data_IF_843389972970
#
_entry.id   IF_843389972970
#
_cell.length_a   1.000
_cell.length_b   1.000
_cell.length_c   1.000
_cell.angle_alpha   90.00
_cell.angle_beta   90.00
_cell.angle_gamma   90.00
#
_symmetry.space_group_name_H-M   'P 1'
#
loop_
_entity.id
_entity.type
_entity.pdbx_description
1 polymer ?
#
# COMPACT_ATOMS: atom_id res chain seq x y z
N UNK A 1 -8.52 17.51 -5.10
CA UNK A 1 -9.63 16.21 -4.13
C UNK A 1 -8.84 15.80 -3.34
N UNK A 2 -9.36 15.38 -2.01
CA UNK A 2 -8.78 15.15 -0.81
C UNK A 2 -8.86 13.51 -0.58
N UNK A 3 -7.90 13.19 -0.61
CA UNK A 3 -7.60 11.68 0.20
C UNK A 3 -8.32 11.37 1.12
N UNK A 4 -9.19 10.43 1.13
CA UNK A 4 -9.76 10.00 2.13
C UNK A 4 -9.13 8.88 2.96
N UNK A 5 -9.14 9.24 4.14
CA UNK A 5 -8.42 8.71 5.32
C UNK A 5 -8.99 7.21 5.72
N UNK A 6 -8.26 6.00 5.72
CA UNK A 6 -8.97 5.11 6.18
C UNK A 6 -8.99 4.47 7.73
N UNK A 7 -7.37 4.79 7.84
CA UNK A 7 -6.36 4.26 8.82
C UNK A 7 -5.37 4.40 9.30
N UNK A 8 -4.81 3.95 10.75
CA UNK A 8 -3.80 4.21 10.90
C UNK A 8 -3.24 3.00 11.60
N UNK A 9 -1.99 2.90 11.63
CA UNK A 9 -1.61 1.26 12.36
C UNK A 9 -1.63 1.81 14.27
N UNK A 10 -2.17 1.08 15.07
CA UNK A 10 -3.15 1.58 15.99
C UNK A 10 -1.91 0.94 17.07
N UNK A 11 -0.91 0.43 16.72
CA UNK A 11 0.30 -0.43 17.55
C UNK A 11 1.37 1.19 17.85
N UNK A 12 1.59 1.73 16.70
CA UNK A 12 2.59 2.63 16.90
C UNK A 12 2.48 3.73 17.75
N UNK A 13 3.73 4.01 18.35
CA UNK A 13 3.82 4.95 19.12
C UNK A 13 4.13 6.21 18.22
N UNK A 14 4.87 7.44 18.16
CA UNK A 14 4.97 8.89 17.77
C UNK A 14 5.65 8.30 16.52
N UNK A 15 6.75 7.22 16.42
CA UNK A 15 7.85 7.53 15.57
C UNK A 15 7.88 6.49 14.10
N UNK A 16 6.44 5.66 14.47
CA UNK A 16 5.91 5.20 12.57
C UNK A 16 4.52 5.68 12.97
N UNK A 17 3.93 4.99 11.46
CA UNK A 17 2.79 5.57 10.98
C UNK A 17 2.52 4.72 9.93
N UNK A 18 2.25 3.32 9.73
CA UNK A 18 1.86 3.18 8.90
C UNK A 18 0.50 3.24 8.08
N UNK A 19 0.05 3.55 7.51
CA UNK A 19 -1.13 4.63 6.81
C UNK A 19 -1.95 4.42 5.63
N UNK A 20 -3.18 4.34 5.63
CA UNK A 20 -4.19 3.85 4.82
C UNK A 20 -4.95 5.20 4.29
N UNK A 21 -5.31 5.32 2.55
CA UNK A 21 -6.19 6.44 2.66
C UNK A 21 -6.61 5.88 1.26
N UNK A 22 -7.47 6.07 0.48
CA UNK A 22 -8.11 5.90 -0.66
C UNK A 22 -8.18 7.75 -1.44
N UNK A 23 -7.74 7.44 -2.48
CA UNK A 23 -7.81 8.55 -3.36
C UNK A 23 -9.47 8.12 -4.31
N UNK A 24 -10.43 8.13 -4.33
CA UNK A 24 -11.57 8.09 -5.03
C UNK A 24 -11.25 8.94 -6.47
N UNK A 25 -10.68 9.68 -6.55
CA UNK A 25 -10.59 10.30 -8.14
C UNK A 25 -9.65 9.58 -9.53
N UNK A 26 -9.03 9.15 -8.41
CA UNK A 26 -7.37 8.59 -9.17
C UNK A 26 -8.52 7.05 -9.06
N UNK A 27 -8.77 6.38 -8.44
CA UNK A 27 -9.52 4.95 -7.99
C UNK A 27 -8.07 4.18 -7.30
N UNK A 28 -7.94 4.90 -7.01
CA UNK A 28 -6.36 4.39 -5.56
C UNK A 28 -6.32 4.03 -4.61
N UNK A 29 -5.80 3.17 -4.23
CA UNK A 29 -5.12 2.64 -2.54
C UNK A 29 -4.07 3.28 -2.57
N UNK A 30 -3.59 4.26 -1.23
CA UNK A 30 -2.71 5.17 -1.18
C UNK A 30 -1.73 4.60 0.22
N UNK A 31 -0.86 4.47 0.61
CA UNK A 31 -0.35 3.65 1.51
C UNK A 31 1.23 4.30 2.07
N UNK A 32 1.49 5.02 3.21
CA UNK A 32 2.38 4.85 3.85
C UNK A 32 2.51 3.77 4.70
N UNK A 33 3.78 3.67 4.25
CA UNK A 33 4.71 2.35 5.07
C UNK A 33 5.87 2.21 5.77
N UNK A 34 6.30 1.09 6.06
CA UNK A 34 7.88 1.15 6.18
C UNK A 34 8.56 0.79 4.74
N UNK A 35 9.80 1.17 4.81
CA UNK A 35 10.61 0.90 3.59
C UNK A 35 11.40 -0.94 3.95
N UNK A 36 11.89 -1.37 3.23
CA UNK A 36 12.28 -2.71 3.52
C UNK A 36 13.37 -3.09 3.71
N UNK A 37 14.05 -4.24 3.74
CA UNK A 37 15.55 -4.07 4.17
C UNK A 37 15.83 -4.46 2.85
N UNK A 38 16.90 -4.63 2.61
CA UNK A 38 18.28 -4.56 1.52
C UNK A 38 17.80 -6.57 1.31
N UNK A 39 17.99 -6.84 2.21
CA UNK A 39 17.56 -8.16 1.79
C UNK A 39 15.98 -8.80 1.16
N UNK A 40 14.94 -8.09 1.86
CA UNK A 40 13.72 -7.98 1.60
C UNK A 40 13.41 -7.59 0.09
N UNK A 41 13.85 -6.16 -0.43
CA UNK A 41 13.57 -5.66 -1.98
C UNK A 41 14.84 -6.54 -2.38
N UNK A 42 15.79 -7.27 -2.02
CA UNK A 42 16.41 -7.75 -3.12
C UNK A 42 15.62 -9.64 -3.63
N UNK A 43 14.80 -9.74 -2.67
CA UNK A 43 13.86 -10.90 -2.53
C UNK A 43 12.96 -10.47 -3.57
N UNK A 44 11.99 -9.04 -3.33
CA UNK A 44 10.75 -8.89 -4.16
C UNK A 44 11.74 -8.50 -5.87
N UNK A 45 12.88 -8.27 -5.93
CA UNK A 45 13.26 -7.66 -7.24
C UNK A 45 13.50 -8.90 -8.24
N UNK A 46 14.06 -10.23 -7.87
CA UNK A 46 14.28 -11.71 -7.80
C UNK A 46 13.14 -12.08 -8.35
N UNK A 47 11.87 -12.05 -8.27
CA UNK A 47 10.66 -12.27 -8.41
C UNK A 47 10.21 -12.09 -10.54
N UNK A 48 10.37 -13.04 -10.89
CA UNK A 48 9.99 -12.95 -12.46
C UNK A 48 8.76 -13.50 -12.79
N UNK A 49 7.59 -12.19 -13.32
CA UNK A 49 6.77 -12.18 -13.91
C UNK A 49 6.60 -12.54 -15.46
N UNK A 50 5.98 -13.80 -16.24
CA UNK A 50 5.88 -13.59 -17.70
C UNK A 50 5.82 -12.16 -18.74
N UNK A 51 6.33 -11.76 -18.98
CA UNK A 51 6.51 -10.36 -20.06
C UNK A 51 6.81 -9.18 -19.05
N UNK A 52 7.35 -9.21 -18.30
CA UNK A 52 7.77 -8.38 -17.28
C UNK A 52 9.60 -8.07 -17.58
N UNK A 53 10.44 -7.34 -17.36
CA UNK A 53 11.77 -7.24 -16.73
C UNK A 53 12.03 -7.78 -15.32
N UNK A 54 13.02 -8.09 -14.92
CA UNK A 54 13.12 -8.22 -13.61
C UNK A 54 13.61 -6.97 -12.66
N UNK A 55 13.09 -6.78 -11.59
CA UNK A 55 13.18 -5.81 -10.82
C UNK A 55 12.39 -4.63 -10.64
N UNK A 56 12.33 -3.56 -9.86
CA UNK A 56 11.72 -2.50 -9.53
C UNK A 56 11.49 -1.48 -10.29
N UNK A 57 10.80 -1.51 -11.56
CA UNK A 57 10.57 0.09 -12.21
C UNK A 57 11.31 1.49 -11.62
N UNK A 58 11.57 2.62 -12.22
CA UNK A 58 11.61 3.59 -12.04
C UNK A 58 10.46 4.33 -11.53
N UNK A 59 10.09 5.09 -10.36
CA UNK A 59 8.90 5.48 -9.61
C UNK A 59 8.41 4.28 -8.83
N UNK A 60 8.64 3.13 -8.81
CA UNK A 60 8.06 1.95 -8.10
C UNK A 60 8.60 1.89 -6.89
N UNK A 61 8.21 1.09 -5.64
CA UNK A 61 8.49 1.19 -4.77
C UNK A 61 8.01 -0.19 -3.77
N UNK A 62 9.14 -0.97 -2.93
CA UNK A 62 8.20 -2.35 -2.06
C UNK A 62 8.17 -1.25 -0.70
N UNK A 63 6.72 -1.52 -0.13
CA UNK A 63 6.51 -0.81 0.83
C UNK A 63 5.27 -2.18 1.93
N UNK A 64 6.04 -1.80 2.88
CA UNK A 64 6.09 -3.05 4.16
C UNK A 64 4.78 -2.51 4.83
N UNK A 65 3.68 -3.21 4.78
CA UNK A 65 2.13 -3.08 5.51
C UNK A 65 2.35 -3.89 6.75
N UNK A 66 2.12 -3.89 7.88
CA UNK A 66 1.73 -4.74 8.66
C UNK A 66 0.33 -5.58 9.00
N UNK A 67 0.43 -6.83 9.25
CA UNK A 67 -0.56 -7.65 8.85
C UNK A 67 -2.15 -7.04 9.80
N UNK A 68 -1.39 -6.41 11.00
CA UNK A 68 -2.71 -6.07 12.11
C UNK A 68 -3.68 -5.33 11.04
N UNK A 69 -3.00 -4.41 10.07
CA UNK A 69 -3.97 -3.05 9.10
C UNK A 69 -4.82 -3.99 8.02
N UNK A 70 -4.50 -5.51 8.33
CA UNK A 70 -5.37 -6.00 6.93
C UNK A 70 -7.21 -5.78 6.97
N UNK A 71 -7.53 -5.05 8.31
CA UNK A 71 -8.44 -5.20 8.14
C UNK A 71 -9.00 -3.43 7.75
N UNK A 72 -8.10 -2.60 7.92
CA UNK A 72 -8.38 -1.06 6.90
C UNK A 72 -7.86 -1.40 5.85
N UNK A 73 -6.78 -2.11 4.94
CA UNK A 73 -7.05 -2.34 4.08
C UNK A 73 -8.04 -3.13 3.05
N UNK A 74 -8.80 -4.13 3.68
CA UNK A 74 -9.98 -4.29 3.43
C UNK A 74 -11.26 -3.24 3.50
N UNK A 75 -10.95 -2.22 4.07
CA UNK A 75 -12.63 -1.09 3.80
C UNK A 75 -11.94 -0.11 3.10
N UNK A 76 -10.57 -0.21 2.41
CA UNK A 76 -9.94 0.73 1.92
C UNK A 76 -10.69 0.14 0.42
N UNK A 77 -10.22 -1.29 0.23
CA UNK A 77 -10.74 -2.07 -1.25
C UNK A 77 -12.65 -1.82 -1.35
N UNK A 78 -13.21 -2.39 -0.49
CA UNK A 78 -14.57 -1.64 -0.01
C UNK A 78 -15.33 -0.41 -0.57
N UNK A 79 -14.64 0.42 -0.09
CA UNK A 79 -14.33 2.43 -0.56
C UNK A 79 -14.44 2.30 -2.01
N UNK A 80 -13.48 1.93 -2.50
CA UNK A 80 -13.03 1.72 -4.11
C UNK A 80 -14.29 1.16 -4.52
N UNK A 81 -14.23 -0.30 -4.90
CA UNK A 81 -15.31 -1.01 -5.01
C UNK A 81 -16.78 -0.36 -5.11
N UNK A 82 -17.14 0.09 -4.32
CA UNK A 82 -18.40 0.48 -3.92
C UNK A 82 -18.68 1.75 -4.84
N UNK A 83 -17.73 2.70 -4.58
CA UNK A 83 -17.53 4.17 -5.87
C UNK A 83 -18.02 4.11 -7.45
N UNK A 84 -17.62 2.66 -7.48
CA UNK A 84 -18.51 2.38 -9.25
C UNK A 84 -19.66 2.00 -9.58
N UNK A 85 -20.58 1.33 -8.08
CA UNK A 85 -21.71 1.44 -7.86
C UNK A 85 -22.56 2.53 -8.14
N UNK A 86 -22.65 3.44 -8.89
CA UNK A 86 -23.49 4.78 -8.95
C UNK A 86 -23.82 5.24 -10.12
#
# INVERSE_FOLDING_TARGET
>A
MALRFIGIDPNTGDKQSPTVWVDESKQELVFQGWEPSPELEAECTAFEVPGHAQGIPEGEAVIRIPARMIGMVREACDALERSDVR
#
